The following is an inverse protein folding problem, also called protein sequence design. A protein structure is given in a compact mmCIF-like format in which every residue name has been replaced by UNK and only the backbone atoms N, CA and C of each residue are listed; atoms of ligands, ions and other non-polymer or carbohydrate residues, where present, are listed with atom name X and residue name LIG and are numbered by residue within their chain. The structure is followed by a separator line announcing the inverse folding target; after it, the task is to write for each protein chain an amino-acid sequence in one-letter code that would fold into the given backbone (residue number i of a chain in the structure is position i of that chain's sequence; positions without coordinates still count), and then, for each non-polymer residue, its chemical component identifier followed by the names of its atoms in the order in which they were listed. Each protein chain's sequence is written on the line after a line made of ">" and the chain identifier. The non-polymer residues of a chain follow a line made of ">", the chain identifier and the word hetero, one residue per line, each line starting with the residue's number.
data_IF_653351542087
#
_entry.id   IF_653351542087
#
_cell.length_a   1.000
_cell.length_b   1.000
_cell.length_c   1.000
_cell.angle_alpha   90.00
_cell.angle_beta   90.00
_cell.angle_gamma   90.00
#
_symmetry.space_group_name_H-M   'P 1'
#
loop_
_entity.id
_entity.type
_entity.pdbx_description
1 polymer ?
#
# COMPACT_ATOMS: atom_id res chain seq x y z
N UNK A 1 -11.76 13.43 0.74
CA UNK A 1 -12.28 11.86 1.65
C UNK A 1 -11.01 11.71 1.99
N UNK A 2 -11.63 11.71 3.29
CA UNK A 2 -10.63 11.66 4.61
C UNK A 2 -9.91 10.24 4.91
N UNK A 3 -8.77 10.47 5.31
CA UNK A 3 -8.31 9.18 5.80
C UNK A 3 -9.09 8.82 6.69
N UNK A 4 -9.34 7.26 6.51
CA UNK A 4 -10.11 6.76 7.66
C UNK A 4 -9.11 5.50 8.31
N UNK A 5 -8.12 6.25 9.62
CA UNK A 5 -7.62 5.40 10.32
C UNK A 5 -8.45 4.04 11.01
N UNK A 6 -9.47 4.05 11.17
CA UNK A 6 -10.10 3.19 11.84
C UNK A 6 -10.36 2.45 11.09
N UNK A 7 -10.16 2.46 9.46
CA UNK A 7 -10.52 0.68 9.05
C UNK A 7 -9.14 0.05 8.93
N UNK A 8 -7.72 0.31 9.04
CA UNK A 8 -6.71 -0.01 8.70
C UNK A 8 -6.63 -0.72 10.35
N UNK A 9 -7.09 0.10 11.35
CA UNK A 9 -7.07 -0.24 12.87
C UNK A 9 -8.26 -1.53 13.05
N UNK A 10 -8.86 -1.39 12.40
CA UNK A 10 -10.26 -2.53 12.61
C UNK A 10 -9.68 -3.85 11.99
N UNK A 11 -9.30 -3.46 11.12
CA UNK A 11 -8.81 -4.74 10.30
C UNK A 11 -7.46 -5.71 11.07
N UNK A 12 -6.45 -4.91 11.62
CA UNK A 12 -5.42 -5.15 12.30
C UNK A 12 -6.36 -5.72 13.63
N UNK A 13 -7.04 -5.36 14.39
CA UNK A 13 -7.58 -5.57 15.27
C UNK A 13 -8.04 -7.30 15.52
N UNK A 14 -8.89 -6.93 14.04
CA UNK A 14 -9.80 -8.30 13.58
C UNK A 14 -8.60 -9.29 13.75
N UNK A 15 -7.20 -9.43 12.86
CA UNK A 15 -6.55 -10.24 12.81
C UNK A 15 -6.22 -11.29 13.80
N UNK A 16 -5.35 -9.90 14.99
CA UNK A 16 -4.83 -10.14 15.92
C UNK A 16 -5.58 -10.01 17.43
N UNK A 17 -6.66 -9.70 17.43
CA UNK A 17 -7.94 -9.36 18.80
C UNK A 17 -7.00 -8.03 19.52
N UNK A 18 -7.65 -7.86 20.46
CA UNK A 18 -7.34 -6.02 20.96
C UNK A 18 -5.82 -6.16 21.89
N UNK A 19 -4.94 -6.77 21.27
CA UNK A 19 -3.87 -6.71 22.02
C UNK A 19 -2.82 -5.74 21.01
N UNK A 20 -3.04 -4.83 22.29
CA UNK A 20 -1.90 -3.55 21.87
C UNK A 20 -0.53 -3.89 21.04
N UNK A 21 -0.01 -4.87 21.78
CA UNK A 21 1.44 -5.20 20.81
C UNK A 21 1.11 -5.67 19.84
N UNK A 22 0.50 -6.58 19.23
CA UNK A 22 -0.05 -7.09 17.95
C UNK A 22 -0.37 -6.74 17.03
N UNK A 23 -0.93 -5.95 17.42
CA UNK A 23 -1.62 -4.30 16.36
C UNK A 23 -0.56 -3.57 15.97
N UNK A 24 0.51 -3.08 16.84
CA UNK A 24 1.72 -2.18 16.42
C UNK A 24 2.72 -3.13 15.78
N UNK A 25 3.13 -4.47 16.06
CA UNK A 25 3.88 -4.98 14.85
C UNK A 25 3.51 -5.82 13.53
N UNK A 26 1.92 -6.13 13.75
CA UNK A 26 1.27 -6.20 12.33
C UNK A 26 1.23 -4.57 11.48
N UNK A 27 0.89 -3.72 12.16
CA UNK A 27 1.07 -2.34 11.36
C UNK A 27 2.37 -1.87 11.02
N UNK A 28 3.89 -2.53 11.40
CA UNK A 28 4.81 -1.65 11.38
C UNK A 28 5.15 -2.93 10.11
N UNK A 29 4.66 -4.57 10.35
CA UNK A 29 4.66 -5.41 8.89
C UNK A 29 4.29 -4.85 7.98
N UNK A 30 3.08 -4.32 7.63
CA UNK A 30 2.20 -3.52 6.81
C UNK A 30 3.00 -2.76 6.10
N UNK A 31 3.36 -1.89 7.00
CA UNK A 31 4.30 -0.43 6.72
C UNK A 31 5.59 -0.63 5.70
N UNK A 32 6.29 -1.92 6.66
CA UNK A 32 7.53 -2.16 5.83
C UNK A 32 6.87 -3.13 4.51
N UNK A 33 6.13 -3.76 4.21
CA UNK A 33 5.41 -4.30 3.13
C UNK A 33 5.32 -3.32 2.25
N UNK A 34 5.03 -2.08 2.03
CA UNK A 34 4.35 -1.30 1.63
C UNK A 34 5.46 -0.70 0.95
N UNK A 35 6.28 -0.23 1.62
CA UNK A 35 7.56 0.64 1.07
C UNK A 35 7.99 -0.28 0.64
N UNK A 36 8.59 -1.42 0.65
CA UNK A 36 9.44 -2.57 -0.21
C UNK A 36 8.24 -2.74 -1.67
N UNK A 37 6.89 -3.15 -2.14
CA UNK A 37 6.19 -2.98 -3.10
C UNK A 37 6.52 -1.69 -3.62
N UNK A 38 6.68 -0.87 -3.05
CA UNK A 38 6.91 1.08 -3.95
C UNK A 38 8.18 0.96 -4.07
N UNK A 39 9.07 0.57 -3.44
CA UNK A 39 10.58 0.70 -3.79
C UNK A 39 10.69 -0.14 -5.19
N UNK A 40 9.92 -1.52 -5.04
CA UNK A 40 9.45 -2.22 -6.71
C UNK A 40 9.37 -1.86 -7.45
N UNK A 41 8.21 -1.33 -7.69
CA UNK A 41 7.43 -0.26 -8.83
C UNK A 41 8.75 0.60 -9.47
N UNK A 42 9.47 1.71 -8.32
CA UNK A 42 9.85 2.48 -8.81
C UNK A 42 11.68 2.24 -9.40
N UNK A 43 11.90 1.04 -9.28
CA UNK A 43 12.66 0.10 -9.64
C UNK A 43 12.55 -0.88 -11.24
N UNK A 44 11.37 -0.74 -11.66
CA UNK A 44 10.68 -1.60 -12.23
C UNK A 44 11.41 -1.35 -13.59
N UNK A 45 11.98 -1.89 -14.47
CA UNK A 45 12.84 -2.14 -15.39
C UNK A 45 11.87 -1.82 -16.88
N UNK A 46 10.65 -2.41 -16.99
CA UNK A 46 9.70 -2.98 -18.21
C UNK A 46 8.14 -2.73 -17.61
N UNK A 47 7.34 -2.43 -18.52
CA UNK A 47 5.47 -1.99 -17.91
C UNK A 47 5.15 -3.20 -17.69
N UNK A 48 5.42 -4.87 -17.96
CA UNK A 48 5.50 -5.66 -17.48
C UNK A 48 5.30 -6.16 -15.48
N UNK A 49 7.04 -5.62 -15.15
CA UNK A 49 7.05 -5.69 -13.52
C UNK A 49 6.78 -4.28 -13.26
N UNK A 50 6.75 -3.37 -13.62
CA UNK A 50 5.69 -2.13 -13.11
C UNK A 50 3.94 -2.20 -12.43
N UNK A 51 3.43 -3.23 -13.66
CA UNK A 51 2.36 -2.83 -13.43
C UNK A 51 2.66 -4.57 -12.28
N UNK A 52 2.61 -5.45 -12.05
CA UNK A 52 2.89 -6.20 -11.28
C UNK A 52 3.32 -6.04 -10.28
N UNK A 53 4.16 -4.98 -9.89
CA UNK A 53 4.59 -4.48 -8.40
C UNK A 53 3.17 -3.71 -8.19
N UNK A 54 2.45 -2.88 -9.26
CA UNK A 54 1.68 -1.83 -8.33
C UNK A 54 0.20 -3.31 -8.03
N UNK A 55 0.16 -4.25 -9.00
CA UNK A 55 -0.88 -5.09 -8.32
C UNK A 55 -0.67 -5.79 -7.26
N UNK A 56 0.77 -6.16 -6.70
CA UNK A 56 1.09 -6.53 -5.30
C UNK A 56 0.96 -5.39 -4.34
N UNK A 57 0.62 -4.47 -4.48
CA UNK A 57 0.52 -3.36 -3.57
C UNK A 57 -0.75 -2.93 -3.77
N UNK A 58 -1.62 -3.24 -4.52
CA UNK A 58 -2.76 -3.20 -4.54
C UNK A 58 -3.16 -4.43 -3.63
N UNK A 59 -2.97 -5.65 -3.65
CA UNK A 59 -3.17 -6.05 -2.94
C UNK A 59 -3.01 -6.33 -1.62
N UNK A 60 -1.87 -6.02 -1.10
CA UNK A 60 -1.80 -5.75 0.08
C UNK A 60 -2.43 -4.59 0.60
N UNK A 61 -2.58 -3.44 0.11
CA UNK A 61 -3.51 -2.78 0.63
C UNK A 61 -5.43 -3.27 0.85
N UNK A 62 -5.46 -4.06 -0.07
CA UNK A 62 -7.28 -4.47 0.13
C UNK A 62 -7.04 -5.71 1.32
N UNK A 63 -5.91 -6.09 1.84
CA UNK A 63 -6.05 -7.14 2.73
C UNK A 63 -6.05 -6.14 4.45
N UNK A 64 -5.92 -4.95 4.37
CA UNK A 64 -5.74 -4.37 5.27
C UNK A 64 -6.91 -3.17 5.26
N UNK A 65 -7.71 -3.00 4.76
CA UNK A 65 -8.92 -2.36 4.02
C UNK A 65 -8.47 -1.10 3.58
N UNK A 66 -6.88 -0.74 3.47
CA UNK A 66 -6.37 0.55 2.87
C UNK A 66 -7.30 0.94 1.67
N UNK A 67 -8.05 1.42 1.79
CA UNK A 67 -8.87 1.35 0.50
C UNK A 67 -8.11 2.41 -0.67
N UNK A 68 -7.81 4.40 -0.24
CA UNK A 68 -7.13 5.02 -0.52
C UNK A 68 -5.86 4.62 -1.68
N UNK A 69 -4.73 3.89 -0.71
CA UNK A 69 -3.99 3.04 -1.37
C UNK A 69 -4.07 2.08 -2.66
N UNK A 70 -4.74 1.29 -2.00
CA UNK A 70 -5.61 0.08 -3.02
C UNK A 70 -5.94 0.94 -4.51
N UNK A 71 -6.62 2.00 -4.19
CA UNK A 71 -7.04 2.97 -5.68
C UNK A 71 -6.06 3.62 -6.22
N UNK A 72 -5.11 3.75 -5.57
CA UNK A 72 -3.75 4.40 -5.99
C UNK A 72 -2.07 3.52 -6.72
N UNK A 73 -2.68 2.38 -6.37
CA UNK A 73 -2.32 1.60 -6.58
C UNK A 73 -2.53 0.70 -7.86
N UNK A 74 -4.01 0.94 -8.06
CA UNK A 74 -4.73 0.47 -9.07
C UNK A 74 -4.44 1.41 -10.33
N UNK A 75 -4.45 2.84 -10.08
CA UNK A 75 -3.78 3.72 -10.45
C UNK A 75 -2.61 3.84 -11.21
N UNK A 76 -1.34 3.30 -10.45
CA UNK A 76 -0.17 2.81 -11.21
C UNK A 76 -0.38 1.87 -11.94
N UNK A 77 -1.13 0.57 -11.90
CA UNK A 77 -1.40 -0.53 -13.05
C UNK A 77 -1.69 -0.31 -14.23
N UNK A 78 -2.40 1.08 -14.16
CA UNK A 78 -3.10 1.08 -15.39
C UNK A 78 -2.40 2.29 -16.07
N UNK A 79 -1.39 3.17 -15.19
CA UNK A 79 -0.35 4.15 -15.56
C UNK A 79 0.88 3.76 -16.70
N UNK A 80 1.50 4.57 -17.44
CA UNK A 80 2.53 4.54 -17.97
C UNK A 80 3.83 3.76 -17.19
N UNK A 81 4.43 3.14 -17.25
CA UNK A 81 5.55 2.70 -16.22
C UNK A 81 6.29 3.91 -16.36
N UNK A 82 7.36 4.23 -14.83
CA UNK A 82 7.77 5.47 -14.64
C UNK A 82 7.39 6.73 -14.63
N UNK A 83 5.82 6.40 -14.22
CA UNK A 83 5.09 7.72 -13.85
C UNK A 83 5.16 8.35 -12.98
N UNK A 84 6.35 9.66 -13.00
CA UNK A 84 6.76 10.30 -11.61
C UNK A 84 5.46 10.78 -10.94
N UNK A 85 4.03 11.21 -11.40
CA UNK A 85 3.62 11.75 -11.21
C UNK A 85 2.45 10.43 -10.05
N UNK A 86 2.40 9.94 -10.76
CA UNK A 86 1.55 8.32 -9.78
C UNK A 86 2.37 8.21 -8.83
N UNK A 87 4.20 8.06 -8.97
CA UNK A 87 4.69 7.76 -8.08
C UNK A 87 5.06 8.37 -6.75
N UNK A 88 4.77 9.70 -6.73
CA UNK A 88 4.76 11.09 -5.91
C UNK A 88 3.21 10.79 -5.03
N UNK A 89 2.69 10.29 -5.56
CA UNK A 89 1.02 10.46 -5.34
C UNK A 89 1.06 9.25 -4.46
N UNK A 90 2.23 7.77 -4.90
CA UNK A 90 1.95 6.56 -3.38
C UNK A 90 3.02 6.68 -2.92
N UNK A 91 4.09 7.49 -2.94
CA UNK A 91 5.20 7.86 -2.25
C UNK A 91 4.14 8.72 -0.86
N UNK A 92 3.97 9.26 -0.86
CA UNK A 92 3.08 10.42 -0.03
C UNK A 92 1.46 9.33 0.77
N UNK A 93 0.81 8.85 -0.13
CA UNK A 93 0.12 7.86 0.58
C UNK A 93 0.67 7.09 1.72
N UNK A 94 1.59 6.09 1.05
CA UNK A 94 2.78 5.56 2.26
C UNK A 94 3.29 5.94 2.99
N UNK A 95 3.84 7.15 2.98
CA UNK A 95 4.02 8.10 4.10
C UNK A 95 3.30 8.49 4.97
N UNK A 96 1.91 8.28 5.21
CA UNK A 96 0.65 8.56 5.78
C UNK A 96 0.18 7.73 6.68
N UNK A 97 0.89 6.53 6.56
CA UNK A 97 -0.43 5.20 6.69
C UNK A 97 0.56 4.88 8.31
#
# INVERSE_FOLDING_TARGET
>A
MAYDPGAIDATLAAAVGDEPGLIAELREAFLDSAKRALAALNAAADPESWRGSALRLKGLAASFGAVRLMALAQDAADAPAGDVAVLRKLQRAVDRL
#
